data_IF_437810222588
#
_entry.id   IF_437810222588
#
_cell.length_a   1.000
_cell.length_b   1.000
_cell.length_c   1.000
_cell.angle_alpha   90.00
_cell.angle_beta   90.00
_cell.angle_gamma   90.00
#
_symmetry.space_group_name_H-M   'P 1'
#
loop_
_entity.id
_entity.type
_entity.pdbx_description
1 polymer ?
#
# COMPACT_ATOMS: atom_id res chain seq x y z
N UNK A 1 -54.75 -17.83 22.86
CA UNK A 1 -53.81 -17.11 24.09
C UNK A 1 -52.45 -16.32 23.41
N UNK A 2 -52.22 -15.24 22.88
CA UNK A 2 -51.42 -15.53 22.25
C UNK A 2 -51.30 -14.20 22.50
N UNK A 3 -51.00 -12.86 23.45
CA UNK A 3 -51.14 -11.38 23.35
C UNK A 3 -49.55 -10.80 22.64
N UNK A 4 -49.56 -10.27 21.51
CA UNK A 4 -48.54 -9.91 21.17
C UNK A 4 -48.70 -8.04 21.67
N UNK A 5 -47.78 -8.20 23.25
CA UNK A 5 -47.33 -6.49 23.26
C UNK A 5 -46.43 -5.89 22.22
N UNK A 6 -46.86 -5.35 21.51
CA UNK A 6 -46.41 -4.24 20.87
C UNK A 6 -45.88 -2.60 21.44
N UNK A 7 -44.72 -2.80 22.13
CA UNK A 7 -44.36 -2.04 22.77
C UNK A 7 -43.76 -1.03 21.63
N UNK A 8 -44.47 0.34 21.55
CA UNK A 8 -43.98 1.71 20.85
C UNK A 8 -42.85 2.43 20.73
N UNK A 9 -41.70 1.46 22.08
CA UNK A 9 -40.23 2.29 21.98
C UNK A 9 -39.52 1.18 21.17
N UNK A 10 -39.49 -0.14 20.61
CA UNK A 10 -38.60 -0.53 20.07
C UNK A 10 -38.91 -0.10 18.49
N UNK A 11 -39.91 0.12 18.27
CA UNK A 11 -39.85 0.55 16.63
C UNK A 11 -38.94 1.98 16.19
N UNK A 12 -39.28 2.95 17.32
CA UNK A 12 -38.71 3.86 17.36
C UNK A 12 -37.17 4.03 17.49
N UNK A 13 -36.74 3.18 18.17
CA UNK A 13 -35.01 2.78 17.98
C UNK A 13 -34.51 2.37 16.84
N UNK A 14 -35.07 1.04 16.12
CA UNK A 14 -34.69 0.50 14.35
C UNK A 14 -34.98 1.93 13.59
N UNK A 15 -35.91 2.77 13.70
CA UNK A 15 -36.11 3.54 12.45
C UNK A 15 -35.00 4.83 13.07
N UNK A 16 -34.75 4.99 14.73
CA UNK A 16 -33.81 5.77 14.71
C UNK A 16 -32.39 5.38 13.95
N UNK A 17 -32.14 3.91 14.28
CA UNK A 17 -30.59 3.85 14.02
C UNK A 17 -30.50 3.86 12.26
N UNK A 18 -31.23 3.38 11.87
CA UNK A 18 -31.76 3.37 10.30
C UNK A 18 -31.51 4.99 9.62
N UNK A 19 -31.87 5.58 9.83
CA UNK A 19 -31.77 6.99 9.36
C UNK A 19 -30.68 7.21 9.76
N UNK A 20 -29.85 7.34 10.84
CA UNK A 20 -28.25 7.33 10.74
C UNK A 20 -27.60 6.50 10.06
N UNK A 21 -27.68 5.36 9.34
CA UNK A 21 -27.07 5.11 8.50
C UNK A 21 -27.24 5.05 6.97
N UNK A 22 -28.72 5.64 6.98
CA UNK A 22 -28.93 6.44 5.54
C UNK A 22 -28.14 7.60 5.53
N UNK A 23 -28.19 8.60 6.89
CA UNK A 23 -27.43 10.29 6.24
C UNK A 23 -26.12 9.80 6.60
N UNK A 24 -25.35 8.87 7.03
CA UNK A 24 -23.94 8.93 7.52
C UNK A 24 -23.29 8.16 5.53
N UNK A 25 -24.18 7.68 4.90
CA UNK A 25 -24.15 7.28 3.56
C UNK A 25 -23.87 8.20 2.23
N UNK A 26 -25.01 9.12 2.97
CA UNK A 26 -25.31 10.34 1.87
C UNK A 26 -24.16 11.58 2.19
N UNK A 27 -23.54 11.76 2.63
CA UNK A 27 -22.89 12.60 3.30
C UNK A 27 -21.37 13.24 2.69
N UNK A 28 -20.93 12.09 2.53
CA UNK A 28 -19.46 11.97 2.18
C UNK A 28 -19.10 11.91 0.08
N UNK A 29 -19.92 12.27 -1.07
CA UNK A 29 -19.62 11.90 -2.03
C UNK A 29 -18.08 12.90 -2.27
N UNK A 30 -18.09 14.52 -2.02
CA UNK A 30 -16.96 15.49 -2.64
C UNK A 30 -16.54 15.98 -1.84
N UNK A 31 -15.78 15.64 -0.70
CA UNK A 31 -14.75 16.15 -0.36
C UNK A 31 -14.14 14.64 0.60
N UNK A 32 -13.99 13.36 -0.04
CA UNK A 32 -13.18 12.17 0.91
C UNK A 32 -12.38 11.30 -0.24
N UNK A 33 -12.10 11.64 -1.20
CA UNK A 33 -11.40 11.08 -1.98
C UNK A 33 -9.38 11.03 -2.26
N UNK A 34 -9.12 11.67 -0.69
CA UNK A 34 -7.48 12.06 -0.54
C UNK A 34 -6.75 11.02 -0.12
N UNK A 35 -7.70 9.72 0.50
CA UNK A 35 -7.17 8.33 0.63
C UNK A 35 -6.96 7.08 -0.57
N UNK A 36 -6.18 6.56 -0.68
CA UNK A 36 -6.31 5.42 -1.64
C UNK A 36 -7.02 4.35 -1.07
N UNK A 37 -8.04 3.75 -1.79
CA UNK A 37 -8.57 2.52 -1.54
C UNK A 37 -8.19 1.13 -1.19
N UNK A 38 -8.28 0.27 -0.42
CA UNK A 38 -8.11 -1.20 -0.82
C UNK A 38 -7.18 -1.79 -1.81
N UNK A 39 -8.67 -1.21 -3.04
CA UNK A 39 -8.84 -1.57 -4.77
C UNK A 39 -7.27 -1.12 -5.36
N UNK A 40 -7.64 0.31 -5.08
CA UNK A 40 -6.66 1.01 -5.74
C UNK A 40 -4.95 0.65 -5.67
N UNK A 41 -4.74 0.18 -3.81
CA UNK A 41 -2.97 -0.64 -3.33
C UNK A 41 -3.17 -2.17 -4.11
N UNK A 42 -4.19 -2.96 -4.19
CA UNK A 42 -4.42 -4.45 -5.17
C UNK A 42 -3.88 -3.93 -6.30
N UNK A 43 -4.52 -2.96 -6.92
CA UNK A 43 -3.95 -2.34 -8.18
C UNK A 43 -2.80 -2.53 -8.58
N UNK A 44 -2.06 -1.25 -8.14
CA UNK A 44 -0.95 -0.94 -8.05
C UNK A 44 0.17 -1.50 -7.52
N UNK A 45 -0.09 -2.26 -6.29
CA UNK A 45 0.93 -3.88 -6.02
C UNK A 45 0.81 -5.19 -7.66
N UNK A 46 -0.08 -5.27 -8.15
CA UNK A 46 0.25 -6.57 -9.13
C UNK A 46 0.16 -5.28 -9.86
N UNK A 47 0.26 -4.21 -10.63
CA UNK A 47 1.50 -3.56 -11.54
C UNK A 47 2.76 -3.64 -11.01
N UNK A 48 3.11 -2.96 -10.04
CA UNK A 48 4.37 -3.31 -9.32
C UNK A 48 5.13 -4.09 -9.32
N UNK A 49 4.51 -5.66 -9.25
CA UNK A 49 4.94 -6.85 -9.54
C UNK A 49 5.19 -7.80 -10.83
N UNK A 50 4.02 -6.99 -11.38
CA UNK A 50 4.04 -7.32 -13.03
C UNK A 50 5.41 -6.69 -13.70
N UNK A 51 5.59 -5.33 -13.06
CA UNK A 51 6.62 -4.24 -13.78
C UNK A 51 8.18 -5.14 -13.41
N UNK A 52 7.98 -5.28 -12.23
CA UNK A 52 9.21 -6.38 -11.48
C UNK A 52 9.81 -7.26 -12.35
N UNK A 53 8.80 -7.97 -12.92
CA UNK A 53 9.22 -9.28 -13.70
C UNK A 53 9.61 -9.16 -14.95
N UNK A 54 9.14 -7.99 -15.39
CA UNK A 54 9.44 -8.10 -16.61
C UNK A 54 10.53 -6.90 -16.70
N UNK A 55 10.93 -6.59 -16.03
CA UNK A 55 11.97 -5.72 -15.97
C UNK A 55 13.00 -6.54 -15.30
N UNK A 56 12.69 -7.90 -14.64
CA UNK A 56 13.87 -8.97 -14.39
C UNK A 56 14.08 -9.80 -15.48
N UNK A 57 13.18 -10.07 -15.96
CA UNK A 57 13.45 -11.11 -17.51
C UNK A 57 14.26 -10.22 -18.39
N UNK A 58 14.10 -8.60 -18.74
CA UNK A 58 14.61 -7.77 -19.38
C UNK A 58 15.87 -7.56 -19.50
N UNK A 59 16.43 -7.50 -18.23
CA UNK A 59 17.75 -7.34 -17.39
C UNK A 59 18.73 -8.36 -17.81
N UNK A 60 18.18 -10.12 -17.57
CA UNK A 60 19.12 -11.09 -17.63
C UNK A 60 19.20 -11.35 -19.06
N UNK A 61 17.83 -11.14 -20.07
CA UNK A 61 18.22 -11.31 -21.31
C UNK A 61 18.23 -10.16 -22.62
N UNK A 62 18.16 -9.08 -22.14
CA UNK A 62 18.47 -8.14 -22.81
C UNK A 62 19.54 -7.33 -22.49
N UNK A 63 19.28 -6.86 -21.17
CA UNK A 63 20.71 -5.96 -20.75
C UNK A 63 21.78 -6.44 -20.50
N UNK A 64 22.19 -7.53 -20.70
CA UNK A 64 23.13 -8.34 -19.92
C UNK A 64 24.99 -7.62 -20.73
N UNK A 65 24.42 -7.79 -22.01
CA UNK A 65 25.76 -7.72 -23.05
C UNK A 65 25.69 -6.03 -23.36
N UNK A 66 24.98 -5.20 -22.72
CA UNK A 66 24.63 -3.74 -23.35
C UNK A 66 25.16 -2.65 -21.86
N UNK A 67 25.27 -3.26 -20.70
CA UNK A 67 26.16 -2.61 -19.88
C UNK A 67 27.02 -3.17 -18.77
N UNK A 68 27.44 -2.22 -18.12
CA UNK A 68 28.47 -2.65 -16.68
C UNK A 68 27.87 -4.02 -16.16
N UNK A 69 28.57 -5.13 -15.94
CA UNK A 69 28.62 -6.01 -14.41
C UNK A 69 27.84 -5.21 -13.22
N UNK A 70 28.24 -4.19 -12.49
CA UNK A 70 27.76 -3.02 -11.57
C UNK A 70 26.14 -2.59 -11.67
N UNK A 71 26.05 -2.19 -12.71
CA UNK A 71 25.10 -1.62 -13.35
C UNK A 71 23.39 -2.82 -13.95
N UNK A 72 24.29 -4.29 -13.92
CA UNK A 72 23.52 -5.24 -14.35
C UNK A 72 23.02 -5.45 -12.88
N UNK A 73 23.51 -5.69 -12.01
CA UNK A 73 23.43 -5.78 -10.79
C UNK A 73 22.36 -4.89 -10.27
N UNK A 74 23.07 -3.57 -10.16
CA UNK A 74 21.79 -2.28 -9.61
C UNK A 74 20.26 -2.49 -10.35
N UNK A 75 20.32 -2.81 -11.74
CA UNK A 75 19.22 -3.25 -12.55
C UNK A 75 17.97 -4.32 -11.40
N UNK A 76 19.05 -5.64 -11.38
CA UNK A 76 18.45 -6.87 -10.79
C UNK A 76 17.96 -6.19 -9.13
N UNK A 77 18.42 -5.49 -8.69
CA UNK A 77 18.19 -5.16 -7.38
C UNK A 77 16.76 -4.32 -7.44
N UNK A 78 16.69 -3.63 -8.37
CA UNK A 78 15.48 -2.68 -8.50
C UNK A 78 14.43 -3.37 -9.06
N UNK A 79 14.47 -4.55 -9.82
CA UNK A 79 13.47 -5.67 -10.43
C UNK A 79 13.01 -6.19 -9.24
N UNK A 80 13.51 -6.67 -8.63
CA UNK A 80 13.91 -7.50 -7.23
C UNK A 80 12.76 -6.87 -6.09
N UNK A 81 13.27 -5.41 -5.76
CA UNK A 81 12.55 -4.29 -4.84
C UNK A 81 11.35 -4.16 -5.03
N UNK A 82 10.85 -4.38 -6.63
CA UNK A 82 9.92 -3.70 -7.30
C UNK A 82 8.36 -5.20 -7.27
N UNK A 83 9.31 -6.36 -7.41
CA UNK A 83 8.41 -7.67 -7.34
C UNK A 83 8.13 -7.53 -5.26
N UNK A 84 9.28 -7.51 -5.06
CA UNK A 84 8.40 -7.93 -3.35
C UNK A 84 7.82 -6.92 -2.80
N UNK A 85 7.99 -5.55 -3.15
CA UNK A 85 6.80 -4.06 -2.51
C UNK A 85 5.54 -4.37 -3.24
N UNK A 86 5.41 -5.32 -4.72
CA UNK A 86 4.25 -5.25 -5.75
C UNK A 86 3.90 -6.33 -4.10
N UNK A 87 4.30 -7.72 -4.49
CA UNK A 87 3.61 -8.53 -3.47
C UNK A 87 3.15 -8.16 -1.93
N UNK A 88 4.20 -6.99 -1.40
CA UNK A 88 3.85 -6.55 -0.11
C UNK A 88 2.24 -5.64 0.07
N UNK A 89 2.39 -5.07 -1.04
CA UNK A 89 1.47 -4.04 -1.35
C UNK A 89 -0.38 -5.04 -1.68
N UNK A 90 0.33 -6.02 -2.40
CA UNK A 90 -0.87 -7.16 -2.71
C UNK A 90 -1.82 -7.51 -1.37
N UNK A 91 -0.75 -8.10 -0.42
CA UNK A 91 -1.37 -8.73 0.90
C UNK A 91 -1.51 -7.61 1.52
N UNK A 92 -0.90 -6.07 2.04
CA UNK A 92 -1.29 -5.23 2.86
C UNK A 92 -2.60 -4.59 2.23
N UNK A 93 -3.14 -4.56 1.15
CA UNK A 93 -4.48 -4.73 0.47
C UNK A 93 -5.57 -5.30 0.90
N UNK A 94 -5.34 -6.80 1.01
CA UNK A 94 -6.02 -7.64 1.02
C UNK A 94 -6.44 -7.70 2.87
N UNK A 95 -5.76 -7.21 3.79
CA UNK A 95 -5.86 -7.26 4.97
C UNK A 95 -7.06 -6.02 5.60
N UNK A 96 -8.08 -6.28 6.38
CA UNK A 96 -9.20 -5.59 6.52
C UNK A 96 -9.00 -4.24 7.38
N UNK A 97 -7.84 -4.29 7.75
CA UNK A 97 -7.52 -3.08 8.97
C UNK A 97 -6.58 -2.40 8.25
N UNK A 98 -5.17 -3.06 7.42
CA UNK A 98 -4.15 -2.31 6.91
C UNK A 98 -4.48 -1.38 5.63
N UNK A 99 -5.71 -2.32 4.76
CA UNK A 99 -5.98 -1.80 3.55
C UNK A 99 -6.51 -0.55 3.25
N UNK A 100 -7.04 -0.02 4.36
CA UNK A 100 -7.97 1.38 4.81
C UNK A 100 -6.33 2.05 5.08
N UNK A 101 -5.44 2.19 5.65
CA UNK A 101 -4.55 2.92 6.30
C UNK A 101 -3.79 3.68 5.64
N UNK A 102 -4.12 5.02 5.93
CA UNK A 102 -4.09 6.28 5.03
C UNK A 102 -2.98 6.44 4.75
N UNK A 103 -1.52 5.71 5.04
CA UNK A 103 -0.70 6.35 5.47
C UNK A 103 0.47 5.33 4.55
N UNK A 104 0.12 4.05 5.26
CA UNK A 104 0.90 2.86 5.16
C UNK A 104 1.44 2.26 3.49
N UNK A 105 -0.31 1.76 3.00
CA UNK A 105 -0.39 1.24 1.89
C UNK A 105 0.79 2.68 0.38
N UNK A 106 0.75 4.18 0.52
CA UNK A 106 0.96 4.92 -0.68
C UNK A 106 2.24 4.85 -0.19
N UNK A 107 2.90 4.96 1.41
CA UNK A 107 4.25 4.86 1.62
C UNK A 107 5.07 4.18 0.92
N UNK A 108 4.46 2.74 0.71
CA UNK A 108 5.19 1.37 0.23
C UNK A 108 5.20 1.35 -1.47
N UNK A 109 4.12 2.23 -1.35
CA UNK A 109 3.70 2.16 -2.91
C UNK A 109 4.62 3.41 -3.86
N UNK A 110 4.64 4.48 -3.03
CA UNK A 110 5.42 5.92 -3.78
C UNK A 110 6.99 5.40 -3.71
N UNK A 111 7.29 4.77 -1.99
CA UNK A 111 8.96 4.71 -1.85
C UNK A 111 9.53 3.33 -2.96
N UNK A 112 8.73 2.31 -3.46
CA UNK A 112 8.78 1.56 -4.18
C UNK A 112 9.45 2.52 -5.65
N UNK A 113 7.90 2.56 -6.14
CA UNK A 113 7.98 3.41 -7.48
C UNK A 113 9.17 4.40 -7.15
N UNK A 114 9.78 5.13 -6.19
CA UNK A 114 11.10 6.10 -6.24
C UNK A 114 12.40 5.39 -5.93
N UNK A 115 12.73 4.38 -5.21
CA UNK A 115 13.20 3.73 -5.26
C UNK A 115 13.47 3.20 -6.45
N UNK A 116 12.78 2.18 -7.37
CA UNK A 116 12.94 1.16 -8.06
C UNK A 116 13.19 2.26 -9.70
N UNK A 117 12.62 3.17 -9.57
CA UNK A 117 12.47 3.77 -10.73
C UNK A 117 13.39 4.69 -10.68
N UNK A 118 14.17 5.34 -9.61
CA UNK A 118 15.38 6.03 -9.26
C UNK A 118 16.75 4.94 -9.93
N UNK A 119 16.74 3.88 -9.55
CA UNK A 119 18.08 2.82 -10.16
C UNK A 119 17.65 2.52 -11.61
N UNK A 120 16.71 2.26 -12.17
CA UNK A 120 16.62 2.50 -13.24
C UNK A 120 16.98 3.20 -14.06
N UNK A 121 16.40 4.48 -14.20
CA UNK A 121 16.75 5.73 -14.30
C UNK A 121 18.57 5.85 -14.74
N UNK A 122 18.97 5.68 -12.97
CA UNK A 122 20.68 5.63 -13.38
C UNK A 122 21.90 4.33 -13.89
N UNK A 123 20.74 3.49 -14.22
CA UNK A 123 21.40 2.46 -15.00
C UNK A 123 21.43 2.69 -16.75
N UNK A 124 20.51 3.57 -17.16
CA UNK A 124 20.51 4.26 -18.36
C UNK A 124 21.30 5.66 -18.88
N UNK A 125 21.65 6.27 -17.70
CA UNK A 125 22.44 6.94 -17.38
C UNK A 125 23.70 6.86 -18.25
N UNK A 126 24.02 7.20 -19.73
CA UNK A 126 25.43 7.06 -20.15
C UNK A 126 26.22 8.42 -19.48
N UNK A 127 25.18 9.23 -19.76
CA UNK A 127 26.31 10.42 -20.29
C UNK A 127 26.65 11.41 -18.37
N UNK A 128 25.53 10.49 -17.55
CA UNK A 128 26.22 11.14 -15.95
C UNK A 128 25.34 12.72 -15.72
N UNK A 129 24.03 12.57 -16.59
CA UNK A 129 23.02 13.60 -16.66
C UNK A 129 22.01 13.42 -15.40
N UNK A 130 21.80 12.36 -14.79
CA UNK A 130 21.03 11.47 -14.00
C UNK A 130 21.21 11.89 -12.21
N UNK A 131 22.23 12.32 -12.43
CA UNK A 131 23.38 11.97 -10.84
C UNK A 131 22.77 12.57 -9.85
N UNK A 132 21.46 13.61 -10.00
CA UNK A 132 20.34 14.07 -8.78
C UNK A 132 19.40 12.84 -9.12
N UNK A 133 19.53 11.57 -9.67
CA UNK A 133 18.57 10.11 -9.26
C UNK A 133 19.34 9.17 -7.99
N UNK A 134 20.98 9.78 -7.58
CA UNK A 134 21.80 8.99 -6.48
C UNK A 134 20.62 9.00 -5.39
N UNK A 135 20.48 10.43 -4.83
CA UNK A 135 19.99 10.93 -3.56
C UNK A 135 18.24 10.49 -3.47
N UNK A 136 17.76 10.50 -4.64
CA UNK A 136 16.14 9.80 -4.39
C UNK A 136 16.27 8.38 -4.19
N UNK A 137 17.40 7.88 -4.42
CA UNK A 137 17.25 6.19 -4.31
C UNK A 137 17.03 5.92 -2.39
N UNK A 138 17.90 6.43 -1.58
CA UNK A 138 17.82 6.86 -0.22
C UNK A 138 16.44 7.34 0.47
N UNK A 139 16.23 7.93 -0.33
CA UNK A 139 15.11 8.63 0.09
C UNK A 139 13.50 7.34 -0.27
N UNK A 140 13.37 7.23 -1.28
CA UNK A 140 12.61 6.70 -1.72
C UNK A 140 12.64 4.90 -0.93
N UNK A 141 13.73 4.50 -0.56
CA UNK A 141 13.93 3.69 0.79
C UNK A 141 13.68 3.86 2.20
N UNK A 142 13.89 5.32 2.75
CA UNK A 142 13.56 5.82 3.74
C UNK A 142 11.67 6.27 4.20
N UNK A 143 11.14 6.39 2.76
CA UNK A 143 9.60 6.29 3.17
C UNK A 143 9.34 4.81 2.89
N UNK A 144 9.75 3.59 2.35
CA UNK A 144 9.38 2.75 2.09
C UNK A 144 9.13 1.95 3.68
N UNK A 145 10.42 1.79 4.61
CA UNK A 145 10.47 2.06 6.08
C UNK A 145 9.71 2.60 6.50
N UNK A 146 9.34 3.91 6.37
CA UNK A 146 8.66 4.86 7.27
C UNK A 146 7.01 3.53 6.92
N UNK A 147 6.87 3.41 5.67
CA UNK A 147 5.42 2.57 5.26
C UNK A 147 5.63 1.51 5.94
N UNK A 148 6.46 0.49 6.52
CA UNK A 148 6.26 -0.77 7.33
C UNK A 148 6.63 -0.61 8.61
N UNK A 149 6.72 0.54 9.21
CA UNK A 149 7.14 1.18 10.27
C UNK A 149 6.14 1.44 10.77
N UNK A 150 4.52 2.19 10.29
CA UNK A 150 3.72 2.18 10.86
C UNK A 150 3.05 0.46 10.52
N UNK A 151 3.13 0.39 9.79
CA UNK A 151 2.11 -1.29 10.14
C UNK A 151 2.14 -1.85 11.44
N UNK A 152 3.95 -2.25 11.58
CA UNK A 152 4.23 -3.04 12.71
C UNK A 152 4.02 -2.03 13.82
N UNK A 153 4.04 -0.59 14.69
CA UNK A 153 3.06 0.30 15.36
C UNK A 153 2.05 -0.33 15.68
N UNK A 154 0.78 -0.34 14.52
CA UNK A 154 -0.20 -0.38 14.15
C UNK A 154 -0.63 -1.71 14.79
N UNK A 155 0.32 -3.19 14.44
CA UNK A 155 -0.26 -3.99 14.74
C UNK A 155 -0.49 -4.69 15.98
N UNK A 156 1.08 -4.11 17.03
CA UNK A 156 1.49 -3.52 18.62
C UNK A 156 0.45 -3.34 19.09
N UNK A 157 0.00 -1.83 18.62
CA UNK A 157 -0.89 -1.71 19.58
C UNK A 157 -2.43 -2.05 19.45
N UNK A 158 -2.83 -2.85 18.36
CA UNK A 158 -3.93 -3.58 18.01
C UNK A 158 -3.97 -4.96 19.07
N UNK A 159 -2.59 -5.71 19.08
CA UNK A 159 -2.17 -6.86 20.02
C UNK A 159 -2.29 -6.58 21.46
N UNK A 160 -2.13 -5.29 22.18
CA UNK A 160 -1.98 -4.87 23.17
C UNK A 160 -3.50 -4.78 23.84
N UNK A 161 -4.51 -4.06 22.81
CA UNK A 161 -5.86 -3.80 23.15
C UNK A 161 -6.46 -4.86 23.01
N UNK A 162 -6.40 -6.17 22.33
CA UNK A 162 -7.05 -7.43 22.16
C UNK A 162 -6.70 -8.00 23.24
N UNK A 163 -5.46 -8.23 23.93
CA UNK A 163 -4.98 -8.76 24.93
C UNK A 163 -5.67 -8.28 26.57
N UNK A 164 -5.89 -6.79 26.32
CA UNK A 164 -6.52 -5.71 27.44
C UNK A 164 -7.89 -6.39 27.97
N UNK A 165 -8.64 -6.17 26.65
CA UNK A 165 -10.03 -6.82 26.36
C UNK A 165 -10.53 -8.23 27.06
N UNK A 166 -9.63 -8.96 26.85
CA UNK A 166 -9.06 -10.21 27.00
C UNK A 166 -9.53 -11.19 28.49
N UNK A 167 -8.76 -10.00 29.37
CA UNK A 167 -8.31 -10.68 30.60
C UNK A 167 -8.97 -9.39 31.59
N UNK A 168 -9.87 -8.52 31.53
CA UNK A 168 -10.78 -7.65 31.77
C UNK A 168 -12.38 -7.98 31.97
#
# INVERSE_FOLDING_TARGET
MACFHSDPFSLCSSLCVSLRTVMASVTTPLLGRAFPTPRFLWRTGAVLAAAGIVAGAFGTHGLRSRVTPDKLQAWTTASQYAIFNGIALLAVSMHPRFGYHKFAGPAIALGSVLFSGSIIGLVFDKEGRYKFLGPITPLGGSIMIAGYGFICKHIHYSLIVALTDTLL
#
